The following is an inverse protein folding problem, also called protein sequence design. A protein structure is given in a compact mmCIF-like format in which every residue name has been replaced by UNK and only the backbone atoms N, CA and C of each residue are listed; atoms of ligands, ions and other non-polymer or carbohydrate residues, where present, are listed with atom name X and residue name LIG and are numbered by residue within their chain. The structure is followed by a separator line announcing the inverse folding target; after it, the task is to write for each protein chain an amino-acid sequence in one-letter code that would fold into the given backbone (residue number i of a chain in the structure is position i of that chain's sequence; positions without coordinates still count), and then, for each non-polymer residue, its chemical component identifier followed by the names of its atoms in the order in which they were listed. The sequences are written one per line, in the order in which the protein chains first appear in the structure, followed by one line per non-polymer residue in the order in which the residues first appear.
data_IF_951306825309
#
_entry.id   IF_951306825309
#
_cell.length_a   1.000
_cell.length_b   1.000
_cell.length_c   1.000
_cell.angle_alpha   90.00
_cell.angle_beta   90.00
_cell.angle_gamma   90.00
#
_symmetry.space_group_name_H-M   'P 1'
#
loop_
_entity.id
_entity.type
_entity.pdbx_description
1 polymer ?
#
# COMPACT_ATOMS: atom_id res chain seq x y z
N UNK A 1 -14.18 -20.12 14.90
CA UNK A 1 -12.69 -20.90 14.03
C UNK A 1 -11.83 -21.99 13.93
N UNK A 2 -10.48 -21.44 14.95
CA UNK A 2 -9.49 -22.21 15.18
C UNK A 2 -10.08 -23.68 15.83
N UNK A 3 -11.39 -23.35 16.86
CA UNK A 3 -11.69 -24.75 17.36
C UNK A 3 -11.70 -25.82 16.86
N UNK A 4 -12.97 -25.39 15.43
CA UNK A 4 -13.58 -26.40 14.51
C UNK A 4 -12.11 -26.75 13.41
N UNK A 5 -11.06 -25.69 13.31
CA UNK A 5 -10.03 -26.51 12.17
C UNK A 5 -8.95 -27.31 12.93
N UNK A 6 -9.08 -27.08 14.29
CA UNK A 6 -8.55 -28.48 15.86
C UNK A 6 -9.28 -29.44 15.54
N UNK A 7 -10.47 -28.97 15.16
CA UNK A 7 -11.58 -30.97 15.21
C UNK A 7 -10.83 -31.29 13.45
N UNK A 8 -10.92 -30.37 12.66
CA UNK A 8 -10.72 -31.30 11.00
C UNK A 8 -8.99 -31.89 11.36
N UNK A 9 -8.04 -31.45 12.29
CA UNK A 9 -6.97 -31.78 12.20
C UNK A 9 -6.67 -33.31 12.81
N UNK A 10 -7.65 -33.55 13.62
CA UNK A 10 -7.80 -34.88 14.38
C UNK A 10 -8.55 -35.93 13.89
N UNK A 11 -10.10 -35.57 13.31
CA UNK A 11 -11.32 -35.86 12.52
C UNK A 11 -11.06 -35.30 11.14
N UNK A 12 -10.46 -35.96 10.19
CA UNK A 12 -10.89 -35.23 8.56
C UNK A 12 -11.99 -35.25 8.01
N UNK A 13 -12.42 -34.39 7.03
CA UNK A 13 -13.60 -34.27 6.71
C UNK A 13 -13.45 -34.87 5.10
N UNK A 14 -14.39 -35.02 4.36
CA UNK A 14 -14.31 -34.90 2.79
C UNK A 14 -13.97 -33.55 2.09
N UNK A 15 -12.76 -34.01 1.25
CA UNK A 15 -12.16 -32.29 0.96
C UNK A 15 -12.87 -32.67 0.05
N UNK A 16 -13.38 -33.02 -1.25
CA UNK A 16 -13.39 -33.37 -2.71
C UNK A 16 -14.15 -32.35 -3.35
N UNK A 17 -14.82 -31.55 -2.67
CA UNK A 17 -15.54 -30.93 -3.15
C UNK A 17 -16.02 -29.92 -2.14
N UNK A 18 -16.36 -28.59 -2.08
CA UNK A 18 -16.65 -27.79 -1.38
C UNK A 18 -18.41 -28.21 -0.88
N UNK A 19 -18.65 -28.40 -1.74
CA UNK A 19 -20.52 -29.01 -0.95
C UNK A 19 -20.06 -30.41 -0.22
N UNK A 20 -19.53 -31.42 -1.14
CA UNK A 20 -18.94 -32.73 0.19
C UNK A 20 -18.68 -32.67 1.31
N UNK A 21 -17.52 -31.72 1.44
CA UNK A 21 -17.16 -31.26 2.60
C UNK A 21 -18.22 -30.38 3.84
N UNK A 22 -19.37 -29.89 3.37
CA UNK A 22 -20.72 -29.35 3.89
C UNK A 22 -21.52 -30.52 4.11
N UNK A 23 -21.52 -30.99 2.86
CA UNK A 23 -23.04 -32.16 3.55
C UNK A 23 -22.30 -33.70 3.79
N UNK A 24 -21.19 -34.25 3.98
CA UNK A 24 -20.73 -34.80 4.54
C UNK A 24 -21.10 -35.37 5.97
N UNK A 25 -21.05 -36.41 6.54
CA UNK A 25 -21.48 -36.59 8.18
C UNK A 25 -19.87 -36.73 9.11
N UNK A 26 -20.15 -35.05 9.66
CA UNK A 26 -18.80 -34.87 10.61
C UNK A 26 -19.66 -34.47 11.52
N UNK A 27 -18.77 -34.85 12.95
CA UNK A 27 -18.69 -33.97 14.10
C UNK A 27 -18.50 -32.52 14.10
N UNK A 28 -18.41 -31.67 13.16
CA UNK A 28 -18.78 -30.45 12.86
C UNK A 28 -19.96 -30.28 12.79
N UNK A 29 -20.48 -29.18 12.76
CA UNK A 29 -21.81 -28.88 12.44
C UNK A 29 -21.58 -28.40 11.24
N UNK A 30 -22.85 -28.98 9.90
CA UNK A 30 -22.87 -28.04 8.63
C UNK A 30 -22.80 -26.86 8.23
N UNK A 31 -23.52 -26.07 9.05
CA UNK A 31 -23.07 -24.84 9.68
C UNK A 31 -21.90 -23.83 9.75
N UNK A 32 -21.19 -24.66 10.58
CA UNK A 32 -20.00 -24.39 10.86
C UNK A 32 -18.92 -24.47 9.76
N UNK A 33 -18.78 -25.96 9.25
CA UNK A 33 -18.38 -26.24 7.81
C UNK A 33 -18.50 -25.04 6.51
N UNK A 34 -19.57 -24.43 6.47
CA UNK A 34 -20.08 -23.78 6.06
C UNK A 34 -19.26 -22.22 5.78
N UNK A 35 -18.98 -21.47 7.02
CA UNK A 35 -18.66 -20.54 7.32
C UNK A 35 -17.26 -20.83 6.90
N UNK A 36 -16.26 -22.08 7.26
CA UNK A 36 -15.08 -22.25 6.99
C UNK A 36 -14.98 -22.46 5.53
N UNK A 37 -15.79 -22.70 4.73
CA UNK A 37 -14.98 -22.77 3.19
C UNK A 37 -15.58 -21.42 2.61
N UNK A 38 -16.48 -20.50 3.13
CA UNK A 38 -16.50 -19.02 3.16
C UNK A 38 -15.63 -18.07 3.26
N UNK A 39 -14.90 -18.51 4.44
CA UNK A 39 -14.17 -17.52 5.03
C UNK A 39 -12.16 -17.89 4.34
N UNK A 40 -12.56 -19.26 4.24
CA UNK A 40 -11.09 -19.74 3.97
C UNK A 40 -10.81 -20.31 2.49
N UNK A 41 -12.00 -20.97 2.32
CA UNK A 41 -11.89 -21.69 1.25
C UNK A 41 -11.23 -23.52 1.52
N UNK A 42 -10.88 -24.14 0.44
CA UNK A 42 -11.27 -25.32 0.85
C UNK A 42 -9.09 -25.50 0.86
N UNK A 43 -8.53 -24.81 -0.01
CA UNK A 43 -7.42 -24.61 -0.07
C UNK A 43 -6.63 -23.82 1.36
N UNK A 44 -7.19 -23.15 2.11
CA UNK A 44 -6.69 -22.58 3.23
C UNK A 44 -7.93 -23.23 4.81
N UNK A 45 -8.48 -24.32 4.50
CA UNK A 45 -9.00 -24.82 5.39
C UNK A 45 -7.65 -26.08 5.11
N UNK A 46 -7.53 -26.59 3.94
CA UNK A 46 -6.09 -27.72 4.19
C UNK A 46 -5.03 -27.16 4.80
N UNK A 47 -4.64 -26.18 4.14
CA UNK A 47 -3.30 -25.84 4.76
C UNK A 47 -3.29 -25.43 6.56
N UNK A 48 -4.44 -25.07 7.00
CA UNK A 48 -4.42 -24.76 8.20
C UNK A 48 -4.79 -26.00 9.18
N UNK A 49 -5.74 -27.09 8.47
CA UNK A 49 -5.23 -28.17 9.10
C UNK A 49 -4.16 -29.05 9.09
N UNK A 50 -3.57 -28.69 7.95
CA UNK A 50 -1.76 -29.22 8.08
C UNK A 50 -0.74 -28.97 8.91
N UNK A 51 -1.26 -27.42 8.86
CA UNK A 51 -0.88 -26.72 9.99
C UNK A 51 -0.32 -27.01 11.33
N UNK A 52 -1.78 -27.02 11.97
CA UNK A 52 -2.20 -27.24 13.21
C UNK A 52 -2.11 -29.29 13.56
N UNK A 53 -2.03 -30.08 12.52
CA UNK A 53 -1.79 -31.61 12.76
C UNK A 53 -0.25 -31.46 12.97
N UNK A 54 0.09 -30.57 11.90
CA UNK A 54 1.61 -30.77 11.93
C UNK A 54 2.86 -29.96 13.51
N UNK A 55 1.22 -29.50 14.48
CA UNK A 55 1.98 -28.93 15.82
C UNK A 55 2.24 -27.45 15.74
N UNK A 56 1.94 -27.11 14.42
CA UNK A 56 1.96 -25.40 14.60
C UNK A 56 0.75 -24.36 15.64
N UNK A 57 1.38 -23.74 16.48
CA UNK A 57 0.35 -22.54 17.22
C UNK A 57 -0.94 -22.00 16.12
N UNK A 58 -1.68 -20.65 16.81
CA UNK A 58 -2.64 -20.48 16.27
C UNK A 58 -1.64 -19.23 15.36
N UNK A 59 -0.72 -18.78 15.81
CA UNK A 59 -0.09 -17.64 14.98
C UNK A 59 0.51 -17.80 13.94
N UNK A 60 1.06 -18.95 14.07
CA UNK A 60 1.82 -19.73 13.15
C UNK A 60 1.03 -20.05 11.92
N UNK A 61 -0.10 -20.35 12.28
CA UNK A 61 -0.86 -20.87 11.25
C UNK A 61 -1.60 -19.61 10.73
N UNK A 62 -1.81 -18.58 11.56
CA UNK A 62 -2.62 -17.21 10.54
C UNK A 62 -1.37 -16.74 10.27
N UNK A 63 -0.32 -16.62 10.23
CA UNK A 63 0.65 -16.29 9.41
C UNK A 63 1.20 -16.60 8.00
N UNK A 64 0.90 -18.12 8.33
CA UNK A 64 1.07 -18.64 6.68
C UNK A 64 -0.03 -19.04 5.93
N UNK A 65 -1.56 -18.66 6.59
CA UNK A 65 -2.23 -18.57 5.27
C UNK A 65 -2.37 -17.22 4.94
N UNK A 66 -1.88 -15.89 5.54
CA UNK A 66 -1.33 -14.99 5.41
C UNK A 66 -0.63 -14.65 4.06
N UNK A 67 0.45 -15.51 4.40
CA UNK A 67 1.30 -15.79 3.21
C UNK A 67 1.27 -16.57 2.08
N UNK A 68 0.32 -17.56 1.71
CA UNK A 68 -0.58 -18.09 0.99
C UNK A 68 -1.35 -17.23 0.52
N UNK A 69 -2.29 -16.64 1.07
CA UNK A 69 -3.59 -16.14 0.82
C UNK A 69 -2.86 -14.78 -0.55
N UNK A 70 -1.67 -14.31 -0.27
CA UNK A 70 -0.92 -13.29 -0.89
C UNK A 70 -1.60 -11.93 -0.63
N UNK A 71 -2.54 -11.69 0.58
CA UNK A 71 -3.24 -10.56 0.99
C UNK A 71 -2.13 -9.19 1.02
N UNK A 72 -0.98 -9.84 1.59
CA UNK A 72 0.30 -8.51 1.77
C UNK A 72 0.35 -7.98 0.55
N UNK A 73 0.60 -8.65 -0.32
CA UNK A 73 1.20 -8.33 -1.48
C UNK A 73 -0.26 -7.40 -2.56
N UNK A 74 -1.52 -7.92 -2.88
CA UNK A 74 -2.53 -7.21 -3.01
C UNK A 74 -2.56 -5.97 -2.15
N UNK A 75 -2.57 -5.99 -1.10
CA UNK A 75 -2.63 -4.67 -0.56
C UNK A 75 -1.39 -3.49 -0.88
N UNK A 76 0.20 -3.94 -0.82
CA UNK A 76 1.14 -3.36 -1.38
C UNK A 76 0.67 -2.81 -2.86
N UNK A 77 0.58 -3.54 -3.84
CA UNK A 77 0.32 -3.29 -5.29
C UNK A 77 -1.00 -1.66 -4.79
N UNK A 78 -2.07 -2.12 -4.33
CA UNK A 78 -3.04 -1.35 -4.21
C UNK A 78 -3.07 0.14 -4.02
N UNK A 79 -1.93 0.03 -2.60
CA UNK A 79 -1.26 1.14 -2.09
C UNK A 79 -0.52 1.99 -2.79
N UNK A 80 0.43 0.90 -3.49
CA UNK A 80 1.03 2.07 -4.94
C UNK A 80 0.22 2.45 -5.44
N UNK A 81 -0.33 1.53 -6.47
CA UNK A 81 -1.80 2.38 -7.76
C UNK A 81 -2.57 3.54 -6.99
N UNK A 82 -2.74 2.80 -5.67
CA UNK A 82 -3.68 4.16 -5.06
C UNK A 82 -2.18 5.74 -5.28
N UNK A 83 -1.40 5.64 -4.41
CA UNK A 83 -0.74 6.58 -4.38
C UNK A 83 0.02 7.23 -6.21
N UNK A 84 -0.25 6.42 -6.12
CA UNK A 84 0.25 7.17 -7.87
C UNK A 84 -1.12 7.78 -8.54
N UNK A 85 -2.46 7.37 -8.45
CA UNK A 85 -3.48 8.21 -8.87
C UNK A 85 -3.40 9.38 -7.69
N UNK A 86 -3.81 9.37 -6.72
CA UNK A 86 -3.38 10.60 -5.79
C UNK A 86 -2.39 11.44 -6.37
N UNK A 87 -1.11 11.07 -6.37
CA UNK A 87 -0.44 12.06 -7.13
C UNK A 87 -0.49 12.16 -8.57
N UNK A 88 -1.50 11.64 -9.52
CA UNK A 88 -1.22 12.23 -10.83
C UNK A 88 -2.85 13.26 -10.59
N UNK A 89 -3.77 13.01 -9.41
CA UNK A 89 -5.00 13.92 -9.34
C UNK A 89 -4.35 15.16 -8.44
N UNK A 90 -3.20 15.16 -7.97
CA UNK A 90 -2.76 16.45 -6.90
C UNK A 90 -1.98 17.21 -8.42
N UNK A 91 -1.15 16.93 -9.03
CA UNK A 91 -0.56 17.37 -10.18
C UNK A 91 -1.26 17.78 -11.56
N UNK A 92 -2.95 16.98 -11.50
CA UNK A 92 -3.85 17.54 -12.50
C UNK A 92 -4.35 18.74 -12.19
N UNK A 93 -4.92 19.15 -10.83
CA UNK A 93 -5.59 19.91 -10.42
C UNK A 93 -4.71 21.22 -10.34
N UNK A 94 -3.55 21.28 -10.00
CA UNK A 94 -2.40 22.02 -9.60
C UNK A 94 -2.58 22.65 -11.46
N UNK A 95 -1.78 22.11 -12.35
CA UNK A 95 -1.44 22.19 -13.57
C UNK A 95 -3.32 22.80 -14.38
N UNK A 96 -4.11 22.81 -13.85
CA UNK A 96 -5.58 23.20 -14.43
C UNK A 96 -5.99 24.07 -13.62
N UNK A 97 -5.46 24.75 -12.13
CA UNK A 97 -5.82 25.90 -11.26
C UNK A 97 -4.38 26.93 -11.91
N UNK A 98 -3.37 26.22 -12.24
CA UNK A 98 -1.69 27.39 -13.39
C UNK A 98 -3.15 27.90 -14.31
N UNK A 99 -3.36 26.60 -15.15
CA UNK A 99 -4.00 27.18 -16.85
C UNK A 99 -5.07 28.31 -16.40
N UNK A 100 -6.08 27.83 -15.22
CA UNK A 100 -7.01 29.17 -15.29
C UNK A 100 -6.78 30.49 -14.59
N UNK A 101 -5.86 30.07 -13.56
CA UNK A 101 -4.74 31.79 -13.66
C UNK A 101 -4.30 32.45 -14.52
N UNK A 102 -3.67 31.63 -15.20
CA UNK A 102 -3.27 32.49 -16.64
C UNK A 102 -4.06 32.88 -17.65
N UNK A 103 -5.16 32.29 -17.41
CA UNK A 103 -6.41 32.17 -18.91
C UNK A 103 -7.34 33.73 -18.19
N UNK A 104 -7.23 33.40 -16.87
CA UNK A 104 -8.11 34.90 -16.18
C UNK A 104 -7.21 36.16 -16.04
N UNK A 105 -5.95 36.16 -15.59
CA UNK A 105 -5.27 36.80 -15.19
C UNK A 105 -5.48 37.22 -13.89
N UNK A 106 -6.11 36.02 -13.41
CA UNK A 106 -6.38 36.22 -11.24
C UNK A 106 -4.72 35.70 -10.75
N UNK A 107 -4.39 37.19 -10.90
CA UNK A 107 -2.91 37.56 -9.73
C UNK A 107 -2.85 36.76 -8.49
N UNK A 108 -3.67 37.25 -7.57
CA UNK A 108 -4.13 36.46 -6.27
C UNK A 108 -3.72 34.59 -6.48
N UNK A 109 -4.93 33.84 -7.70
CA UNK A 109 -4.69 32.60 -7.67
C UNK A 109 -3.29 32.25 -7.82
N UNK A 110 -2.44 32.98 -9.01
CA UNK A 110 -1.22 32.97 -9.29
C UNK A 110 -0.35 33.04 -8.30
N UNK A 111 -0.18 33.77 -7.34
CA UNK A 111 0.67 34.11 -6.16
C UNK A 111 0.37 33.17 -5.18
N UNK A 112 -0.95 32.50 -4.51
CA UNK A 112 -0.64 31.16 -4.16
C UNK A 112 -0.58 30.29 -4.72
N UNK A 113 -0.68 29.73 -5.94
CA UNK A 113 0.12 28.62 -6.78
C UNK A 113 1.44 28.54 -6.29
N UNK A 114 2.31 29.70 -6.38
CA UNK A 114 3.50 29.65 -6.35
C UNK A 114 4.27 29.65 -4.90
N UNK A 115 3.24 29.39 -3.78
CA UNK A 115 3.51 29.59 -2.28
C UNK A 115 4.24 28.22 -2.12
N UNK A 116 4.93 28.50 -1.03
CA UNK A 116 5.86 27.15 -0.67
C UNK A 116 4.70 26.14 -0.42
N UNK A 117 3.57 26.34 0.32
CA UNK A 117 2.65 25.69 0.90
C UNK A 117 2.45 24.38 -0.63
N UNK A 118 2.06 24.98 -1.62
CA UNK A 118 1.41 24.20 -2.48
C UNK A 118 2.47 23.46 -3.49
N UNK A 119 3.58 23.62 -3.24
CA UNK A 119 4.96 22.62 -3.80
C UNK A 119 4.87 21.95 -2.47
N UNK A 120 4.95 21.83 -0.63
CA UNK A 120 5.15 21.21 -0.44
C UNK A 120 4.37 20.15 -0.37
N UNK A 121 3.13 20.23 -0.48
CA UNK A 121 2.05 19.49 -0.97
C UNK A 121 2.50 18.53 -1.78
N UNK A 122 2.28 19.04 -3.06
CA UNK A 122 2.98 18.17 -4.34
C UNK A 122 3.96 17.56 -3.86
N UNK A 123 4.85 18.07 -3.06
CA UNK A 123 6.02 16.83 -2.95
C UNK A 123 5.78 16.01 -1.48
N UNK A 124 4.86 15.59 -0.85
CA UNK A 124 4.30 15.03 0.00
C UNK A 124 3.75 14.02 -0.74
N UNK A 125 2.55 14.51 -1.72
CA UNK A 125 2.11 13.05 -2.61
C UNK A 125 3.30 12.46 -3.29
N UNK A 126 4.13 12.64 -4.03
CA UNK A 126 5.15 12.79 -4.31
C UNK A 126 6.09 11.72 -3.14
N UNK A 127 6.23 12.05 -2.49
CA UNK A 127 6.77 11.22 -1.21
C UNK A 127 6.00 9.78 -0.95
N UNK A 128 4.64 9.84 -0.78
CA UNK A 128 3.58 8.43 -1.02
C UNK A 128 4.08 7.62 -2.18
N UNK A 129 4.15 7.79 -3.04
CA UNK A 129 4.27 7.73 -4.25
C UNK A 129 5.87 6.60 -4.23
N UNK A 130 6.94 7.31 -3.81
CA UNK A 130 8.30 6.11 -3.53
C UNK A 130 8.07 5.99 -2.63
N UNK A 131 7.28 5.99 -1.25
CA UNK A 131 7.55 4.78 -0.11
C UNK A 131 6.34 3.86 -0.67
N UNK A 132 5.29 3.69 -0.91
CA UNK A 132 4.56 3.06 -1.64
C UNK A 132 5.02 2.27 -2.89
N UNK A 133 6.26 2.66 -3.66
CA UNK A 133 7.42 1.71 -3.85
C UNK A 133 7.78 1.42 -3.55
N UNK A 134 8.61 1.36 -2.24
CA UNK A 134 9.38 0.56 -1.54
C UNK A 134 10.51 1.73 -1.23
N UNK A 135 10.67 2.58 -1.96
CA UNK A 135 12.11 3.74 -1.77
C UNK A 135 11.96 4.40 -0.40
N UNK A 136 12.71 4.39 -0.25
CA UNK A 136 12.80 4.94 1.25
C UNK A 136 13.41 6.36 0.84
N UNK A 137 12.50 6.87 1.44
CA UNK A 137 12.87 8.88 1.89
C UNK A 137 12.85 9.54 3.41
N UNK A 138 14.24 10.10 3.54
CA UNK A 138 14.62 10.84 4.65
C UNK A 138 13.30 11.94 5.27
N UNK A 139 12.65 11.17 6.57
CA UNK A 139 11.69 11.96 7.08
C UNK A 139 12.11 12.92 8.31
N UNK A 140 13.54 13.25 8.35
CA UNK A 140 14.19 14.41 9.19
C UNK A 140 13.47 15.59 8.64
N UNK A 141 13.66 16.39 9.72
CA UNK A 141 12.76 18.32 9.39
C UNK A 141 13.87 19.03 9.86
N UNK A 142 15.27 19.06 10.01
CA UNK A 142 15.62 19.93 9.88
C UNK A 142 16.88 20.48 8.41
N UNK A 143 17.37 21.55 8.55
CA UNK A 143 18.22 22.05 7.29
C UNK A 143 18.74 21.56 6.77
N UNK A 144 19.84 20.45 7.61
CA UNK A 144 20.60 19.63 6.75
C UNK A 144 19.86 18.41 6.09
N UNK A 145 18.88 17.86 6.85
CA UNK A 145 18.08 16.51 6.35
C UNK A 145 17.65 17.36 5.09
N UNK A 146 17.01 18.42 5.10
CA UNK A 146 16.58 19.20 3.55
C UNK A 146 17.18 19.07 2.44
N UNK A 147 18.81 19.73 2.71
CA UNK A 147 19.30 20.07 1.99
C UNK A 147 19.68 18.70 1.28
N UNK A 148 20.00 17.06 1.86
CA UNK A 148 20.47 16.09 1.72
C UNK A 148 19.60 15.57 0.74
N UNK A 149 18.56 15.64 1.15
CA UNK A 149 17.29 15.43 0.28
C UNK A 149 17.32 15.54 -0.62
N UNK A 150 17.37 16.89 -1.06
CA UNK A 150 17.09 17.83 -2.00
C UNK A 150 17.94 17.20 -2.99
N UNK A 151 19.64 17.16 -2.56
CA UNK A 151 20.49 16.57 -3.41
C UNK A 151 20.67 15.07 -3.84
N UNK A 152 20.22 14.15 -2.67
CA UNK A 152 19.82 13.00 -3.17
C UNK A 152 19.16 12.82 -4.45
N UNK A 153 17.64 13.29 -4.22
CA UNK A 153 16.26 12.87 -5.13
C UNK A 153 17.00 13.90 -7.04
N UNK A 154 17.61 15.19 -6.39
CA UNK A 154 18.26 15.35 -7.98
C UNK A 154 19.11 14.15 -8.66
N UNK A 155 19.90 13.71 -8.05
CA UNK A 155 20.86 12.79 -8.19
C UNK A 155 20.07 11.59 -9.10
N UNK A 156 19.34 11.22 -8.21
CA UNK A 156 17.71 9.83 -8.56
C UNK A 156 17.19 10.28 -9.98
N UNK A 157 16.72 11.22 -10.00
CA UNK A 157 16.13 11.95 -10.90
C UNK A 157 17.03 11.61 -12.54
N UNK A 158 18.28 12.05 -12.40
CA UNK A 158 19.35 11.70 -12.84
C UNK A 158 19.46 10.66 -13.78
N UNK A 159 18.98 9.48 -13.00
CA UNK A 159 19.39 7.97 -13.52
C UNK A 159 17.99 7.38 -14.71
N UNK A 160 18.19 6.23 -15.21
CA UNK A 160 17.00 5.33 -16.07
C UNK A 160 15.93 5.06 -15.74
N UNK A 161 15.16 6.18 -14.84
CA UNK A 161 14.25 5.94 -14.37
C UNK A 161 12.51 6.22 -15.23
N UNK A 162 11.34 5.55 -15.40
CA UNK A 162 10.31 6.14 -15.80
C UNK A 162 9.91 7.28 -15.63
N UNK A 163 9.18 7.86 -16.25
CA UNK A 163 8.36 9.06 -15.94
C UNK A 163 7.82 10.09 -14.83
N UNK A 164 7.06 8.67 -14.48
CA UNK A 164 6.66 8.89 -12.96
C UNK A 164 7.88 9.27 -11.85
N UNK A 165 8.41 8.63 -11.66
CA UNK A 165 9.41 8.62 -10.79
C UNK A 165 10.44 9.32 -11.40
N UNK A 166 10.92 9.67 -12.27
CA UNK A 166 11.50 10.87 -12.66
C UNK A 166 10.67 12.71 -11.87
N UNK A 167 9.27 12.38 -12.17
CA UNK A 167 8.72 13.78 -11.56
C UNK A 167 8.63 13.68 -10.33
N UNK A 168 8.44 12.74 -9.80
CA UNK A 168 7.82 12.30 -8.06
C UNK A 168 9.55 13.05 -7.69
N UNK A 169 10.79 12.56 -8.22
CA UNK A 169 11.86 12.87 -7.86
C UNK A 169 12.20 14.53 -7.94
N UNK A 170 12.09 15.04 -8.87
CA UNK A 170 11.84 16.60 -9.30
C UNK A 170 11.19 16.97 -8.28
N UNK A 171 10.05 16.71 -8.16
CA UNK A 171 9.15 17.40 -6.65
C UNK A 171 9.60 17.60 -5.31
N UNK A 172 9.95 16.44 -5.14
CA UNK A 172 10.64 16.00 -3.83
C UNK A 172 11.96 16.48 -3.33
N UNK A 173 13.03 17.03 -4.99
CA UNK A 173 13.72 17.53 -4.75
C UNK A 173 13.58 19.34 -4.79
N UNK A 174 12.80 20.12 -5.26
CA UNK A 174 12.17 21.17 -5.19
C UNK A 174 11.33 21.50 -3.72
N UNK A 175 10.69 20.64 -3.22
CA UNK A 175 9.85 20.49 -2.24
C UNK A 175 10.81 20.91 -0.90
N UNK A 176 11.88 20.26 -1.30
CA UNK A 176 12.87 19.98 0.16
C UNK A 176 13.62 21.07 0.47
N UNK A 177 13.75 22.11 -0.98
CA UNK A 177 14.98 23.05 -1.45
C UNK A 177 13.73 23.85 -0.40
N UNK A 178 12.40 24.72 -0.73
CA UNK A 178 11.10 25.17 0.12
C UNK A 178 11.26 25.04 1.07
N UNK A 179 11.04 23.86 1.87
CA UNK A 179 11.64 23.37 3.03
C UNK A 179 12.75 24.34 3.64
N UNK A 180 13.68 23.91 3.37
CA UNK A 180 15.16 24.24 3.59
C UNK A 180 15.49 25.67 3.60
N UNK A 181 14.39 26.53 2.53
CA UNK A 181 14.24 28.15 2.69
C UNK A 181 13.61 28.64 4.16
N UNK A 182 12.76 27.71 4.60
CA UNK A 182 11.81 28.06 5.50
C UNK A 182 12.88 27.96 7.15
N UNK A 183 13.40 27.32 7.22
CA UNK A 183 14.41 27.03 8.10
C UNK A 183 15.49 28.02 8.59
N UNK A 184 15.62 28.17 7.64
CA UNK A 184 17.22 29.48 6.87
C UNK A 184 16.51 30.85 7.71
#
# INVERSE_FOLDING_TARGET
MVAALRVLATTPADMTSADAFVASEHPLPAGVRHRLVARLDRFGIAHAVLALAGGADTATMVGRLRELSQVDRVVERLTCAASEAEYRRVCGVVDELHRLAVETRDEPLASFLATDDVVVAVMAAAVDVMVAAGVQVDAADDADAHLRRAVRWRRYADGPLDALHRRCAADISRGSLRLLQRVR
#
